data_IF_498485870736
#
_entry.id   IF_498485870736
#
_cell.length_a   1.000
_cell.length_b   1.000
_cell.length_c   1.000
_cell.angle_alpha   90.00
_cell.angle_beta   90.00
_cell.angle_gamma   90.00
#
_symmetry.space_group_name_H-M   'P 1'
#
loop_
_entity.id
_entity.type
_entity.pdbx_description
1 polymer ?
#
# COMPACT_ATOMS: atom_id res chain seq x y z
N UNK A 1 44.07 17.89 25.49
CA UNK A 1 43.26 17.83 26.33
C UNK A 1 41.44 18.96 25.43
N UNK A 2 40.49 18.27 25.19
CA UNK A 2 39.83 18.57 25.17
C UNK A 2 38.52 17.57 25.50
N UNK A 3 37.57 18.29 26.51
CA UNK A 3 36.80 17.74 27.29
C UNK A 3 35.52 17.66 26.33
N UNK A 4 35.04 16.20 26.58
CA UNK A 4 33.87 14.92 26.02
C UNK A 4 32.88 15.75 27.04
N UNK A 5 31.66 16.72 26.65
CA UNK A 5 29.99 16.60 27.28
C UNK A 5 29.54 15.43 27.01
N UNK A 6 29.07 15.16 28.08
CA UNK A 6 28.19 14.09 28.00
C UNK A 6 26.89 14.74 28.04
N UNK A 7 25.92 14.28 27.39
CA UNK A 7 24.56 14.81 27.37
C UNK A 7 23.69 13.40 27.77
N UNK A 8 23.15 14.04 28.97
CA UNK A 8 22.31 13.14 29.97
C UNK A 8 21.04 13.07 29.62
N UNK A 9 20.61 12.31 28.42
CA UNK A 9 18.79 12.00 28.66
C UNK A 9 18.08 11.69 29.86
N UNK A 10 17.65 12.99 30.92
CA UNK A 10 16.15 12.05 31.94
C UNK A 10 14.98 11.69 31.36
N UNK A 11 15.26 10.37 31.22
CA UNK A 11 13.14 9.88 31.09
C UNK A 11 12.59 10.54 32.29
N UNK A 12 11.73 11.40 31.82
CA UNK A 12 10.54 11.03 33.08
C UNK A 12 9.09 9.82 33.13
N UNK A 13 8.58 9.62 34.43
CA UNK A 13 7.62 8.86 34.11
C UNK A 13 6.67 9.22 33.97
N UNK A 14 5.76 8.59 33.62
CA UNK A 14 4.20 8.46 32.52
C UNK A 14 3.62 8.41 33.22
N UNK A 15 2.99 9.30 33.80
CA UNK A 15 1.50 9.48 35.09
C UNK A 15 0.50 8.83 34.69
N UNK A 16 -0.07 7.79 34.80
CA UNK A 16 -1.16 7.05 34.76
C UNK A 16 -2.58 7.66 34.94
N UNK A 17 -3.30 7.85 34.39
CA UNK A 17 -4.46 9.04 34.58
C UNK A 17 -5.59 7.71 34.42
N UNK A 18 -6.18 7.71 35.51
CA UNK A 18 -7.40 6.89 36.36
C UNK A 18 -8.39 7.86 35.88
N UNK A 19 -9.43 7.34 34.92
CA UNK A 19 -10.72 7.90 35.10
C UNK A 19 -11.93 7.22 35.50
N UNK A 20 -12.52 8.23 36.87
CA UNK A 20 -13.79 8.07 37.63
C UNK A 20 -14.62 8.46 37.34
N UNK A 21 -15.67 7.97 37.03
CA UNK A 21 -16.72 8.71 36.84
C UNK A 21 -17.42 8.77 37.66
N UNK A 22 -17.88 9.65 38.13
CA UNK A 22 -19.44 10.21 39.15
C UNK A 22 -20.15 11.25 38.47
N UNK A 23 -21.66 11.10 38.56
CA UNK A 23 -22.62 12.12 38.60
C UNK A 23 -22.81 12.93 39.36
N UNK A 24 -23.47 14.28 39.25
CA UNK A 24 -24.03 15.22 40.23
C UNK A 24 -24.28 16.32 40.14
N UNK A 25 -25.58 17.32 40.14
CA UNK A 25 -26.04 18.37 39.68
C UNK A 25 -25.73 19.05 41.07
N UNK A 26 -25.29 20.53 40.59
CA UNK A 26 -25.14 22.04 41.52
C UNK A 26 -24.64 23.13 40.76
N UNK A 27 -25.62 23.88 40.72
CA UNK A 27 -25.86 25.61 40.14
C UNK A 27 -24.87 26.27 41.58
N UNK A 28 -23.93 26.57 41.12
CA UNK A 28 -23.30 28.15 41.68
C UNK A 28 -22.90 28.91 41.00
N UNK A 29 -22.94 30.13 40.73
CA UNK A 29 -22.75 31.18 40.37
C UNK A 29 -20.80 31.31 41.37
N UNK A 30 -20.29 31.78 39.98
CA UNK A 30 -18.99 32.50 40.79
C UNK A 30 -18.23 33.22 39.35
N UNK A 31 -18.80 34.84 40.16
CA UNK A 31 -17.85 35.87 38.85
C UNK A 31 -16.55 35.83 39.81
N UNK A 32 -15.33 36.00 38.75
CA UNK A 32 -14.07 36.56 39.33
C UNK A 32 -13.03 36.67 37.83
N UNK A 33 -12.65 37.88 37.09
CA UNK A 33 -12.30 38.42 36.32
C UNK A 33 -10.77 37.48 36.33
N UNK A 34 -10.52 37.38 35.26
CA UNK A 34 -8.81 37.05 34.92
C UNK A 34 -8.79 36.37 33.17
N UNK A 35 -8.00 37.69 32.84
CA UNK A 35 -7.32 37.34 31.15
C UNK A 35 -8.10 36.23 30.28
N UNK A 36 -8.56 36.09 29.68
CA UNK A 36 -8.92 35.38 28.22
C UNK A 36 -7.60 35.25 27.58
N UNK A 37 -6.93 33.93 27.71
CA UNK A 37 -6.27 33.88 27.00
C UNK A 37 -6.93 33.11 25.58
N UNK A 38 -7.87 33.80 25.03
CA UNK A 38 -8.71 32.73 23.83
C UNK A 38 -7.93 31.71 23.38
N UNK A 39 -7.43 31.05 23.97
CA UNK A 39 -7.69 29.37 23.42
C UNK A 39 -8.68 29.17 22.07
N UNK A 40 -8.31 29.49 21.22
CA UNK A 40 -8.99 28.70 19.91
C UNK A 40 -9.53 27.71 20.08
N UNK A 41 -10.14 26.97 20.25
CA UNK A 41 -10.76 25.96 19.84
C UNK A 41 -10.82 25.41 18.40
N UNK A 42 -9.59 24.97 17.91
CA UNK A 42 -9.58 24.46 15.98
C UNK A 42 -10.62 23.88 15.79
N UNK A 43 -11.06 24.63 15.23
CA UNK A 43 -12.70 24.00 14.71
C UNK A 43 -12.17 22.83 13.92
N UNK A 44 -12.62 21.74 13.99
CA UNK A 44 -12.08 20.40 13.11
C UNK A 44 -12.66 20.72 12.22
N UNK A 45 -11.44 20.37 11.11
CA UNK A 45 -11.86 21.23 9.68
C UNK A 45 -12.00 19.34 9.40
N UNK A 46 -12.42 19.09 7.98
CA UNK A 46 -12.10 18.03 6.80
C UNK A 46 -11.39 18.04 5.81
N UNK A 47 -11.06 17.14 5.30
CA UNK A 47 -10.07 16.88 3.75
C UNK A 47 -10.43 15.21 2.99
N UNK A 48 -10.36 15.75 2.06
CA UNK A 48 -11.65 15.10 0.90
C UNK A 48 -10.33 15.10 -0.39
N UNK A 49 -10.30 13.61 -0.70
CA UNK A 49 -9.46 13.41 -1.60
C UNK A 49 -9.86 12.47 -2.74
N UNK A 50 -9.05 11.43 -2.96
CA UNK A 50 -8.85 10.67 -4.00
C UNK A 50 -7.29 10.09 -3.94
N UNK A 51 -6.65 8.59 -3.89
CA UNK A 51 -5.73 7.94 -3.45
C UNK A 51 -5.50 7.31 -4.94
N UNK A 52 -4.26 7.02 -5.13
CA UNK A 52 -4.10 6.71 -6.57
C UNK A 52 -2.77 6.32 -6.83
N UNK A 53 -2.55 5.31 -7.63
CA UNK A 53 -2.04 4.64 -8.48
C UNK A 53 -2.90 3.30 -8.99
N UNK A 54 -4.03 4.63 -9.84
CA UNK A 54 -5.08 3.75 -10.15
C UNK A 54 -6.36 3.87 -9.08
N UNK A 55 -7.34 4.34 -9.78
CA UNK A 55 -8.30 4.50 -8.44
C UNK A 55 -7.81 3.61 -6.99
N UNK A 56 -7.55 3.60 -6.30
CA UNK A 56 -7.27 2.49 -4.76
C UNK A 56 -8.50 2.51 -3.93
N UNK A 57 -9.21 1.07 -4.07
CA UNK A 57 -10.45 1.02 -3.52
C UNK A 57 -10.17 0.15 -2.14
N UNK A 58 -10.35 0.58 -1.09
CA UNK A 58 -10.55 0.21 0.26
C UNK A 58 -9.13 0.09 0.83
N UNK A 59 -8.34 1.25 0.48
CA UNK A 59 -7.00 1.38 1.21
C UNK A 59 -7.22 2.43 2.33
N UNK A 60 -6.77 1.93 3.42
CA UNK A 60 -6.77 2.61 5.04
C UNK A 60 -6.30 3.84 4.30
N UNK A 61 -6.84 5.16 4.71
CA UNK A 61 -6.32 6.88 4.69
C UNK A 61 -6.45 7.22 6.22
N UNK A 62 -5.52 7.77 6.61
CA UNK A 62 -5.56 8.80 7.93
C UNK A 62 -4.56 10.08 7.46
N UNK A 63 -4.74 11.11 8.56
CA UNK A 63 -3.83 12.26 8.96
C UNK A 63 -3.36 11.97 9.87
N UNK A 64 -2.11 11.98 9.86
CA UNK A 64 -0.25 12.07 10.98
C UNK A 64 -0.11 13.79 10.67
N UNK A 65 -0.20 13.57 12.06
CA UNK A 65 0.02 15.13 12.75
C UNK A 65 1.85 15.10 12.81
N UNK A 66 2.78 14.06 13.40
CA UNK A 66 3.59 14.39 13.90
C UNK A 66 4.78 12.95 13.24
N UNK A 67 4.53 12.93 12.04
CA UNK A 67 5.42 11.87 11.08
C UNK A 67 5.29 10.46 12.36
N UNK A 68 4.45 10.42 13.47
CA UNK A 68 4.14 9.17 14.57
C UNK A 68 4.46 8.01 13.85
N UNK A 69 3.10 7.68 13.18
CA UNK A 69 2.38 6.87 11.82
C UNK A 69 1.47 5.64 12.61
N UNK A 70 1.36 6.23 13.50
CA UNK A 70 -0.13 5.56 15.12
C UNK A 70 -0.67 7.29 15.68
N UNK A 71 -0.96 7.91 14.47
CA UNK A 71 -1.82 9.02 15.24
C UNK A 71 -2.92 8.57 15.72
N UNK A 72 -3.60 9.82 16.33
CA UNK A 72 -4.90 9.46 17.11
C UNK A 72 -5.99 10.10 15.98
N UNK A 73 -5.33 9.62 14.99
CA UNK A 73 -6.68 10.15 13.91
C UNK A 73 -7.59 9.44 13.64
N UNK A 74 -8.28 9.89 12.87
CA UNK A 74 -9.34 8.97 12.34
C UNK A 74 -9.32 8.26 10.91
N UNK A 75 -9.41 7.40 11.00
CA UNK A 75 -9.30 6.54 9.79
C UNK A 75 -10.20 6.01 8.80
N UNK A 76 -10.41 6.15 8.04
CA UNK A 76 -11.38 5.19 6.50
C UNK A 76 -10.59 4.53 5.61
N UNK A 77 -11.34 3.80 5.08
CA UNK A 77 -11.26 3.00 3.62
C UNK A 77 -11.94 3.94 2.21
N UNK A 78 -11.00 4.41 1.65
CA UNK A 78 -11.43 4.65 0.17
C UNK A 78 -12.44 3.89 -0.19
N UNK A 79 -13.39 4.20 -1.10
CA UNK A 79 -14.30 3.92 -1.79
C UNK A 79 -13.82 3.42 -2.97
N UNK A 80 -15.15 2.33 -4.22
CA UNK A 80 -14.57 1.95 -4.79
C UNK A 80 -13.86 2.71 -6.35
N UNK A 81 -13.30 4.18 -5.82
CA UNK A 81 -13.16 5.16 -7.41
C UNK A 81 -12.35 5.51 -6.15
N UNK A 82 -11.51 5.23 -5.25
CA UNK A 82 -10.66 5.93 -4.30
C UNK A 82 -10.88 6.86 -3.51
N UNK A 83 -12.08 7.49 -4.05
CA UNK A 83 -12.53 8.41 -2.78
C UNK A 83 -12.31 8.50 -1.21
N UNK A 84 -12.16 8.92 -0.66
CA UNK A 84 -11.94 9.20 1.12
C UNK A 84 -12.10 10.80 1.64
N UNK A 85 -12.95 10.59 2.85
CA UNK A 85 -13.38 11.85 3.67
C UNK A 85 -12.86 11.84 5.08
N UNK A 86 -12.22 12.42 5.48
CA UNK A 86 -11.29 12.61 7.00
C UNK A 86 -11.72 13.83 7.25
N UNK A 87 -11.97 13.54 9.07
CA UNK A 87 -11.84 14.64 9.82
C UNK A 87 -10.18 15.36 10.60
N UNK A 88 -9.77 16.18 10.26
CA UNK A 88 -8.74 16.95 10.53
C UNK A 88 -8.86 18.12 11.86
N UNK A 89 -7.79 17.96 12.72
CA UNK A 89 -8.22 18.79 14.15
C UNK A 89 -6.96 19.91 13.79
N UNK A 90 -6.31 20.09 12.63
CA UNK A 90 -5.49 21.40 12.34
C UNK A 90 -5.39 21.53 10.80
N UNK A 91 -4.45 22.33 10.53
CA UNK A 91 -3.87 22.31 8.87
C UNK A 91 -2.68 21.83 8.67
N UNK A 92 -1.95 21.61 9.99
CA UNK A 92 -0.48 21.15 9.58
C UNK A 92 -0.47 19.47 9.54
N UNK A 93 -0.54 18.64 8.66
CA UNK A 93 -0.59 17.33 8.57
C UNK A 93 -0.37 17.05 7.42
N UNK A 94 0.18 15.13 7.47
CA UNK A 94 0.47 14.42 6.64
C UNK A 94 -0.92 13.85 5.80
N UNK A 95 -1.51 13.63 4.78
CA UNK A 95 -2.39 12.22 4.48
C UNK A 95 -1.95 11.21 4.21
N UNK A 96 -2.21 9.69 4.70
CA UNK A 96 -1.36 9.24 4.44
C UNK A 96 -2.24 7.88 3.97
N UNK A 97 -1.64 7.09 3.34
CA UNK A 97 -3.10 5.91 2.57
C UNK A 97 -1.76 4.52 2.75
N UNK A 98 -2.50 3.44 3.10
CA UNK A 98 -1.79 2.66 3.33
C UNK A 98 -2.56 1.47 3.07
N UNK A 99 -1.96 0.80 1.78
CA UNK A 99 -2.37 -0.41 1.27
C UNK A 99 -2.45 -2.08 1.85
N UNK A 100 -3.40 -2.99 2.34
CA UNK A 100 -3.37 -3.89 2.65
C UNK A 100 -4.32 -5.18 1.50
N UNK A 101 -4.36 -6.68 2.51
CA UNK A 101 -4.52 -7.61 1.43
C UNK A 101 -6.00 -7.39 0.93
N UNK A 102 -7.18 -6.17 1.43
CA UNK A 102 -8.03 -6.02 1.00
C UNK A 102 -8.14 -4.65 -0.05
N UNK A 103 -7.01 -4.09 -0.84
CA UNK A 103 -7.04 -3.23 -1.42
C UNK A 103 -7.00 -3.48 -2.97
N UNK A 104 -7.34 -3.17 -3.72
CA UNK A 104 -7.54 -3.39 -5.19
C UNK A 104 -7.20 -1.74 -6.35
N UNK A 105 -6.21 -1.92 -6.51
CA UNK A 105 -6.04 -1.40 -7.44
C UNK A 105 -6.48 -1.27 -8.80
N UNK A 106 -7.55 -0.53 -8.77
CA UNK A 106 -8.81 -0.77 -10.27
C UNK A 106 -8.08 -0.14 -11.34
N UNK A 107 -6.59 0.28 -11.45
CA UNK A 107 -6.29 0.38 -12.89
C UNK A 107 -5.24 -1.28 -13.60
N UNK A 108 -5.45 -1.73 -12.32
CA UNK A 108 -4.90 -3.36 -12.91
C UNK A 108 -5.96 -4.69 -12.45
N UNK A 109 -7.19 -3.98 -11.85
CA UNK A 109 -7.89 -4.99 -11.06
C UNK A 109 -6.91 -6.13 -9.90
N UNK A 110 -5.31 -5.83 -9.63
CA UNK A 110 -5.22 -6.63 -8.78
C UNK A 110 -4.79 -5.78 -7.65
N UNK A 111 -4.98 -6.76 -6.46
CA UNK A 111 -4.41 -6.49 -5.06
C UNK A 111 -3.31 -5.89 -5.10
N UNK A 112 -2.96 -4.74 -4.10
CA UNK A 112 -1.71 -3.82 -3.70
C UNK A 112 -1.31 -3.87 -2.42
N UNK A 113 -1.29 -4.94 -1.65
CA UNK A 113 -0.88 -4.77 -0.13
C UNK A 113 0.72 -4.13 -0.46
N UNK A 114 0.54 -3.50 1.21
CA UNK A 114 1.72 -3.41 1.53
C UNK A 114 2.73 -1.97 0.57
N UNK A 115 1.93 -1.10 0.04
CA UNK A 115 2.26 0.09 -0.74
C UNK A 115 1.70 1.26 0.53
N UNK A 116 2.26 2.33 0.85
CA UNK A 116 2.33 3.73 1.49
C UNK A 116 2.16 4.49 0.75
N UNK A 117 1.58 5.50 0.54
CA UNK A 117 1.13 6.92 -0.19
C UNK A 117 1.38 7.64 1.01
N UNK A 118 1.52 9.04 0.27
CA UNK A 118 2.01 10.22 1.26
C UNK A 118 1.50 11.38 0.20
N UNK A 119 0.72 12.13 0.91
CA UNK A 119 0.62 13.71 0.41
C UNK A 119 0.52 14.98 1.96
N UNK A 120 0.90 16.33 1.45
CA UNK A 120 0.96 17.55 2.02
C UNK A 120 -0.82 17.80 2.42
N UNK A 121 -0.78 18.38 3.43
CA UNK A 121 -2.38 19.28 3.97
C UNK A 121 -2.85 19.58 3.02
N UNK A 122 -4.00 19.83 2.34
CA UNK A 122 -4.75 20.77 1.23
C UNK A 122 -4.43 19.72 -0.01
N UNK A 123 -3.41 18.97 -0.45
CA UNK A 123 -3.69 17.88 -1.18
C UNK A 123 -5.21 17.27 -1.58
N UNK A 124 -5.88 17.26 -2.49
CA UNK A 124 -6.75 16.13 -3.38
C UNK A 124 -6.56 14.85 -3.48
N UNK A 125 -4.97 14.76 -4.08
CA UNK A 125 -4.75 13.74 -4.80
C UNK A 125 -3.22 13.23 -3.50
N UNK A 126 -3.51 11.54 -3.81
CA UNK A 126 -2.67 10.81 -2.46
C UNK A 126 -2.00 10.16 -3.65
N UNK A 127 -0.77 10.16 -4.50
CA UNK A 127 0.16 9.66 -5.43
C UNK A 127 1.35 9.49 -5.36
N UNK A 128 2.15 8.72 -6.07
CA UNK A 128 3.63 8.17 -6.27
C UNK A 128 4.20 9.80 -6.04
N UNK A 129 3.48 10.46 -6.83
CA UNK A 129 4.41 12.03 -6.83
C UNK A 129 4.45 12.70 -5.97
N UNK A 130 3.19 12.77 -5.27
CA UNK A 130 2.72 13.50 -4.07
C UNK A 130 3.58 12.84 -2.87
N UNK A 131 3.57 11.71 -2.67
CA UNK A 131 4.61 10.99 -1.91
C UNK A 131 6.13 11.13 -2.09
N UNK A 132 6.45 11.44 -3.39
CA UNK A 132 7.93 12.34 -3.39
C UNK A 132 7.91 13.66 -3.30
N UNK A 133 6.93 14.28 -3.20
CA UNK A 133 7.10 15.88 -2.78
C UNK A 133 7.22 15.81 -1.12
N UNK A 134 6.60 14.93 -0.62
CA UNK A 134 6.29 15.07 1.16
C UNK A 134 7.56 14.59 1.58
N UNK A 135 7.83 13.16 1.15
CA UNK A 135 8.94 12.32 1.75
C UNK A 135 10.41 13.15 0.95
N UNK A 136 10.17 13.47 -0.03
CA UNK A 136 11.14 13.56 -1.15
C UNK A 136 12.03 15.51 -0.41
N UNK A 137 10.66 16.08 0.03
CA UNK A 137 10.83 17.76 0.04
C UNK A 137 10.77 17.96 -1.31
N UNK A 138 10.33 17.87 -2.27
CA UNK A 138 10.15 17.86 -3.56
C UNK A 138 9.38 19.13 -3.86
N UNK A 139 9.58 19.97 -5.00
CA UNK A 139 8.68 21.01 -5.27
C UNK A 139 7.81 20.33 -6.63
N UNK A 140 6.31 20.61 -6.82
CA UNK A 140 5.88 20.32 -8.06
C UNK A 140 6.77 20.77 -9.44
N UNK A 141 7.29 22.16 -9.75
CA UNK A 141 7.85 21.89 -10.54
C UNK A 141 9.12 21.37 -10.74
N UNK A 142 9.77 20.39 -9.80
CA UNK A 142 10.66 19.83 -9.66
C UNK A 142 10.59 18.44 -9.98
N UNK A 143 9.34 18.16 -9.67
CA UNK A 143 9.46 17.20 -9.91
C UNK A 143 8.84 16.65 -11.45
N UNK A 144 7.91 17.94 -11.88
CA UNK A 144 7.21 17.85 -13.49
C UNK A 144 8.56 17.69 -14.30
N UNK A 145 9.73 18.44 -14.07
CA UNK A 145 11.09 18.68 -15.22
C UNK A 145 11.63 17.38 -14.65
N UNK A 146 11.52 16.87 -13.75
CA UNK A 146 12.57 15.85 -13.49
C UNK A 146 12.10 14.90 -14.31
N UNK A 147 10.87 14.61 -14.24
CA UNK A 147 9.95 13.51 -14.80
C UNK A 147 9.56 13.46 -15.93
N UNK A 148 10.02 14.61 -16.66
CA UNK A 148 9.74 15.43 -18.23
C UNK A 148 7.84 15.18 -18.58
N UNK A 149 7.33 16.00 -17.10
CA UNK A 149 5.78 16.10 -17.48
C UNK A 149 5.49 17.24 -17.48
N UNK A 150 4.44 17.60 -18.26
CA UNK A 150 3.74 19.18 -18.30
C UNK A 150 4.00 19.82 -17.02
N UNK A 151 4.01 21.40 -17.51
CA UNK A 151 4.59 22.33 -16.25
C UNK A 151 3.08 22.94 -15.66
N UNK A 152 1.81 22.70 -16.50
CA UNK A 152 0.83 22.87 -15.76
C UNK A 152 -0.11 21.61 -15.18
N UNK A 153 0.84 20.70 -15.23
CA UNK A 153 0.28 19.52 -14.11
C UNK A 153 0.76 19.89 -12.66
N UNK A 154 -0.72 19.93 -11.59
CA UNK A 154 -0.61 20.61 -10.52
C UNK A 154 -0.86 18.87 -9.81
N UNK A 155 0.06 18.18 -9.49
CA UNK A 155 0.26 17.22 -8.56
C UNK A 155 -0.72 16.86 -7.36
N UNK A 156 -1.08 18.23 -6.86
CA UNK A 156 -1.68 17.46 -5.45
C UNK A 156 -3.22 18.17 -5.93
N UNK A 157 -3.65 18.25 -6.62
CA UNK A 157 -5.13 18.03 -7.91
C UNK A 157 -5.12 17.16 -8.81
N UNK A 158 -4.06 16.77 -9.43
CA UNK A 158 -4.58 16.12 -10.78
C UNK A 158 -4.95 14.41 -10.69
N UNK A 159 -5.88 14.42 -11.14
CA UNK A 159 -6.61 13.25 -11.29
C UNK A 159 -6.16 12.09 -12.65
N UNK A 160 -5.77 11.83 -13.11
CA UNK A 160 -5.64 11.45 -14.50
C UNK A 160 -6.64 10.67 -15.24
N UNK A 161 -8.03 10.33 -14.39
CA UNK A 161 -9.12 9.70 -14.86
C UNK A 161 -10.22 10.59 -14.82
N UNK A 162 -9.93 11.64 -14.38
CA UNK A 162 -11.11 12.87 -14.37
C UNK A 162 -12.08 13.34 -15.80
N UNK A 163 -13.18 13.52 -16.08
CA UNK A 163 -13.22 13.77 -16.88
C UNK A 163 -12.87 14.94 -17.49
N UNK A 164 -12.58 15.15 -18.70
CA UNK A 164 -12.14 16.43 -19.34
C UNK A 164 -10.57 16.29 -19.04
N UNK A 165 -9.39 15.87 -18.36
CA UNK A 165 -8.30 15.72 -18.73
C UNK A 165 -7.81 15.58 -19.58
N UNK A 166 -6.15 15.72 -19.70
CA UNK A 166 -5.89 15.98 -20.76
C UNK A 166 -5.17 14.02 -21.71
N UNK A 167 -5.71 13.63 -22.50
CA UNK A 167 -5.13 12.19 -22.58
C UNK A 167 -3.80 11.68 -22.12
N UNK A 168 -2.60 12.91 -23.18
CA UNK A 168 -1.30 12.25 -23.17
C UNK A 168 -0.67 12.89 -21.64
N UNK A 169 -1.62 13.85 -21.07
CA UNK A 169 -0.58 14.44 -19.44
C UNK A 169 -1.40 13.16 -18.68
N UNK A 170 -2.59 12.47 -18.62
CA UNK A 170 -3.11 11.79 -17.87
C UNK A 170 -2.25 10.42 -18.09
N UNK A 171 -1.42 10.14 -19.33
CA UNK A 171 -0.64 8.46 -19.93
C UNK A 171 0.79 8.97 -19.32
N UNK A 172 1.31 10.03 -19.35
CA UNK A 172 2.35 10.62 -18.92
C UNK A 172 2.27 10.40 -17.09
N UNK A 173 1.68 11.10 -16.56
CA UNK A 173 1.62 11.03 -14.83
C UNK A 173 1.47 9.73 -14.69
N UNK A 174 0.40 8.59 -15.59
CA UNK A 174 0.32 7.49 -14.82
C UNK A 174 1.49 6.65 -15.52
N UNK A 175 2.50 6.37 -16.13
CA UNK A 175 3.75 5.68 -16.55
C UNK A 175 4.73 6.08 -15.54
N UNK A 176 4.75 7.15 -15.29
CA UNK A 176 5.97 7.80 -14.76
C UNK A 176 5.18 7.39 -13.39
N UNK A 177 4.09 7.48 -12.70
CA UNK A 177 3.84 7.22 -11.54
C UNK A 177 3.86 5.65 -11.11
N UNK A 178 3.82 4.63 -12.31
CA UNK A 178 3.97 3.15 -11.95
C UNK A 178 5.70 3.06 -11.90
N UNK A 179 6.38 3.58 -12.69
CA UNK A 179 7.45 3.25 -12.70
C UNK A 179 7.97 3.96 -11.56
N UNK A 180 8.05 4.59 -11.12
CA UNK A 180 8.54 5.48 -9.76
C UNK A 180 8.01 4.12 -8.63
N UNK A 181 6.80 3.66 -8.90
CA UNK A 181 6.40 2.47 -7.85
C UNK A 181 7.18 1.03 -7.77
N UNK A 182 7.42 1.15 -9.31
CA UNK A 182 8.32 -0.17 -9.47
C UNK A 182 9.92 -0.22 -8.56
N UNK A 183 10.14 0.89 -8.92
CA UNK A 183 11.43 1.22 -8.22
C UNK A 183 11.17 1.47 -6.77
N UNK A 184 10.15 2.37 -5.90
CA UNK A 184 10.48 2.28 -4.75
C UNK A 184 9.79 0.53 -3.89
N UNK A 185 8.61 -0.09 -4.78
CA UNK A 185 8.30 -1.24 -4.13
C UNK A 185 9.28 -2.19 -4.61
N UNK A 186 9.91 -2.64 -5.15
CA UNK A 186 11.25 -3.34 -5.80
C UNK A 186 12.35 -3.17 -4.80
N UNK A 187 12.80 -1.76 -4.57
CA UNK A 187 14.23 -1.99 -3.19
C UNK A 187 13.24 -1.74 -2.54
N UNK A 188 11.97 -1.48 -1.59
CA UNK A 188 11.51 -1.88 -0.69
C UNK A 188 11.09 -3.82 -0.17
N UNK A 189 11.02 -3.93 -1.19
CA UNK A 189 10.50 -5.70 -0.67
C UNK A 189 12.01 -6.56 -0.86
N UNK A 190 13.39 -5.70 -1.32
CA UNK A 190 14.78 -6.33 -1.32
C UNK A 190 14.73 -6.09 -0.03
N UNK A 191 14.56 -5.01 0.43
CA UNK A 191 14.99 -4.48 2.42
C UNK A 191 14.17 -5.39 2.90
N UNK A 192 12.99 -5.27 3.02
CA UNK A 192 11.92 -6.20 3.76
C UNK A 192 12.08 -7.91 3.42
N UNK A 193 12.99 -8.53 2.74
CA UNK A 193 13.18 -9.37 2.37
C UNK A 193 14.39 -9.55 2.85
N UNK A 194 15.53 -8.66 2.91
CA UNK A 194 16.93 -8.78 4.08
C UNK A 194 16.35 -8.41 5.47
N UNK A 195 15.29 -8.49 5.82
CA UNK A 195 14.72 -8.70 7.12
C UNK A 195 14.38 -7.30 8.03
N UNK A 196 14.11 -6.18 7.25
CA UNK A 196 13.96 -4.71 7.85
C UNK A 196 12.42 -5.15 7.74
N UNK A 197 11.71 -3.88 8.75
CA UNK A 197 10.34 -3.77 8.93
C UNK A 197 10.05 -2.92 7.58
N UNK A 198 8.96 -3.26 7.27
CA UNK A 198 7.52 -2.47 6.00
C UNK A 198 8.15 -1.11 6.08
N UNK A 199 8.40 -0.52 7.38
CA UNK A 199 8.34 1.32 7.20
C UNK A 199 9.83 1.58 7.17
N UNK A 200 11.04 0.60 7.69
CA UNK A 200 12.33 1.34 7.44
C UNK A 200 12.72 0.57 5.77
N UNK A 201 12.49 -0.36 5.11
CA UNK A 201 12.64 -0.83 4.07
C UNK A 201 11.64 0.43 3.21
N UNK A 202 10.32 0.44 3.56
CA UNK A 202 9.75 1.88 2.77
C UNK A 202 10.67 3.49 2.81
N UNK A 203 11.01 3.40 3.42
CA UNK A 203 11.80 4.53 4.12
C UNK A 203 13.03 5.11 3.39
N UNK A 204 13.73 4.08 3.60
CA UNK A 204 15.36 3.61 2.67
C UNK A 204 15.21 3.64 0.94
N UNK A 205 13.90 2.69 0.69
CA UNK A 205 14.04 3.29 -1.01
C UNK A 205 13.50 4.00 -1.65
N UNK A 206 12.46 5.06 -0.96
CA UNK A 206 11.89 6.26 -0.93
C UNK A 206 12.62 7.20 -0.87
N UNK A 207 13.26 7.19 -0.25
CA UNK A 207 14.73 8.45 0.01
C UNK A 207 15.42 7.83 -1.29
N UNK A 208 16.14 7.22 -1.37
CA UNK A 208 17.09 6.87 -2.45
C UNK A 208 17.04 7.54 -3.64
N UNK A 209 15.04 6.74 -3.80
CA UNK A 209 14.47 7.61 -5.46
C UNK A 209 14.67 9.48 -4.99
N UNK A 210 14.13 9.87 -3.78
CA UNK A 210 13.75 11.14 -3.94
C UNK A 210 15.35 11.82 -3.90
N UNK A 211 16.73 11.49 -3.21
CA UNK A 211 17.68 12.06 -3.59
C UNK A 211 18.02 12.03 -4.57
N UNK A 212 18.04 10.96 -5.57
CA UNK A 212 18.21 11.05 -7.11
C UNK A 212 17.59 11.95 -7.78
N UNK A 213 16.38 11.97 -7.42
CA UNK A 213 15.47 13.05 -8.17
C UNK A 213 16.17 14.42 -7.89
N UNK A 214 16.39 14.88 -6.52
CA UNK A 214 16.85 16.35 -6.38
C UNK A 214 18.11 16.39 -7.17
N UNK A 215 19.00 15.58 -7.21
CA UNK A 215 20.28 15.86 -7.64
C UNK A 215 20.27 16.19 -9.50
N UNK A 216 19.19 15.44 -9.68
CA UNK A 216 18.52 15.69 -11.49
C UNK A 216 17.51 16.76 -11.17
N UNK A 217 17.12 17.50 -10.34
CA UNK A 217 16.63 18.78 -10.06
C UNK A 217 17.76 19.72 -10.38
N UNK A 218 18.13 19.67 -9.36
CA UNK A 218 19.09 20.64 -8.95
C UNK A 218 20.28 20.74 -10.66
N UNK A 219 20.75 19.60 -11.31
CA UNK A 219 21.42 19.56 -12.62
C UNK A 219 20.49 20.04 -13.58
N UNK A 220 19.17 19.96 -13.43
CA UNK A 220 18.31 20.37 -15.15
C UNK A 220 18.22 19.50 -15.91
N UNK A 221 18.46 17.85 -15.26
CA UNK A 221 18.29 16.48 -16.09
C UNK A 221 16.76 15.78 -15.60
N UNK A 222 16.65 15.26 -16.80
CA UNK A 222 15.48 14.20 -16.66
C UNK A 222 16.01 12.80 -16.16
N UNK A 223 15.34 12.61 -15.15
CA UNK A 223 15.31 10.65 -14.43
C UNK A 223 15.02 9.91 -15.85
N UNK A 224 15.86 8.75 -15.78
CA UNK A 224 15.80 7.49 -16.77
C UNK A 224 15.53 6.54 -15.71
N UNK A 225 14.85 6.25 -15.44
CA UNK A 225 14.33 4.80 -14.51
C UNK A 225 14.09 3.18 -15.13
N UNK A 226 14.88 3.77 -16.28
CA UNK A 226 15.29 2.48 -17.32
C UNK A 226 16.63 1.92 -17.42
N UNK A 227 17.70 2.85 -16.95
CA UNK A 227 19.11 2.63 -17.00
C UNK A 227 19.47 2.49 -15.92
N UNK A 228 19.77 1.28 -15.66
CA UNK A 228 20.34 0.01 -14.41
C UNK A 228 22.18 0.36 -14.80
N UNK A 229 22.37 1.20 -15.48
CA UNK A 229 24.07 1.24 -15.61
C UNK A 229 25.12 1.91 -14.70
N UNK A 230 26.25 1.26 -14.92
CA UNK A 230 27.01 1.88 -13.50
C UNK A 230 26.77 3.85 -13.62
N UNK A 231 26.25 4.06 -12.99
CA UNK A 231 26.08 5.81 -13.04
C UNK A 231 24.87 6.05 -13.78
N UNK A 232 24.06 5.20 -13.91
CA UNK A 232 22.28 5.00 -14.46
C UNK A 232 21.53 5.84 -13.50
N UNK A 233 20.39 6.51 -13.57
CA UNK A 233 19.95 6.54 -12.52
C UNK A 233 19.64 5.74 -11.44
N UNK A 234 18.89 4.33 -12.07
CA UNK A 234 18.45 3.00 -11.25
C UNK A 234 19.53 2.37 -10.76
N UNK A 235 20.49 2.39 -10.92
CA UNK A 235 22.45 2.01 -10.71
C UNK A 235 22.46 2.85 -9.31
N UNK A 236 22.09 4.01 -9.54
CA UNK A 236 22.41 5.40 -8.26
C UNK A 236 21.36 5.53 -7.49
N UNK A 237 20.02 5.03 -7.91
CA UNK A 237 19.63 4.33 -6.50
C UNK A 237 19.57 3.68 -5.62
N UNK A 238 20.17 2.34 -6.43
CA UNK A 238 20.11 0.95 -5.77
C UNK A 238 21.45 1.32 -4.98
N UNK A 239 22.75 1.90 -5.48
CA UNK A 239 23.69 2.23 -4.54
C UNK A 239 23.68 3.34 -2.83
N UNK A 240 22.31 3.82 -3.73
CA UNK A 240 21.70 4.71 -2.25
C UNK A 240 21.33 3.65 -0.90
N UNK A 241 20.55 2.63 -1.85
CA UNK A 241 20.16 1.71 -0.65
C UNK A 241 21.12 1.00 -0.23
N UNK A 242 21.21 0.57 -0.85
CA UNK A 242 23.14 -0.04 -0.66
C UNK A 242 24.26 0.94 0.56
N UNK A 243 23.84 2.51 0.54
CA UNK A 243 24.73 3.06 1.25
C UNK A 243 23.53 2.94 2.34
N UNK A 244 22.07 3.63 2.80
CA UNK A 244 21.65 3.52 3.51
C UNK A 244 21.54 2.01 4.73
N UNK A 245 21.92 0.96 4.37
CA UNK A 245 21.93 -0.55 4.49
C UNK A 245 23.22 -0.27 5.55
N UNK A 246 24.12 0.25 4.84
CA UNK A 246 25.82 -0.01 5.07
C UNK A 246 25.66 1.42 6.11
N UNK A 247 24.75 2.18 6.63
CA UNK A 247 24.70 2.87 7.79
C UNK A 247 23.68 2.60 8.83
N UNK A 248 23.20 1.87 8.75
CA UNK A 248 22.36 0.59 9.78
C UNK A 248 20.76 0.79 9.75
N UNK A 249 20.10 0.04 9.08
CA UNK A 249 19.00 -0.14 9.30
C UNK A 249 18.21 -1.54 9.70
N UNK A 250 17.71 -1.02 10.57
CA UNK A 250 17.81 -2.04 11.83
C UNK A 250 16.91 -3.73 10.73
N UNK A 251 17.77 -4.73 11.73
CA UNK A 251 17.58 -6.06 11.05
C UNK A 251 17.80 -6.60 9.97
N UNK A 252 18.48 -5.12 9.12
CA UNK A 252 18.57 -5.48 7.50
C UNK A 252 20.01 -6.44 7.40
N UNK A 253 19.60 -7.23 6.69
CA UNK A 253 20.88 -8.42 6.28
C UNK A 253 22.00 -7.64 5.01
N UNK A 254 22.42 -7.18 5.17
CA UNK A 254 23.28 -5.67 3.79
C UNK A 254 23.86 -6.90 2.95
N UNK A 255 24.30 -8.05 3.83
CA UNK A 255 24.97 -9.47 2.74
C UNK A 255 24.03 -9.28 1.62
N UNK A 256 22.90 -10.67 2.23
CA UNK A 256 21.59 -10.98 1.54
C UNK A 256 20.86 -9.45 0.21
N UNK A 257 21.25 -8.61 1.04
CA UNK A 257 20.97 -7.04 -0.07
C UNK A 257 21.90 -7.64 -0.92
N UNK A 258 22.98 -7.12 -0.74
CA UNK A 258 23.78 -7.08 -1.96
C UNK A 258 24.19 -8.25 -3.00
N UNK A 259 23.92 -9.35 -2.59
CA UNK A 259 24.39 -10.19 -3.44
C UNK A 259 23.26 -10.46 -4.30
N UNK A 260 21.78 -9.62 -3.79
CA UNK A 260 20.41 -9.79 -4.90
C UNK A 260 20.30 -7.99 -5.80
N UNK A 261 21.41 -6.92 -5.38
CA UNK A 261 20.83 -5.65 -5.79
C UNK A 261 20.55 -5.92 -7.22
N UNK A 262 21.75 -6.37 -7.97
CA UNK A 262 21.57 -5.88 -9.23
C UNK A 262 20.49 -6.76 -9.91
N UNK A 263 20.54 -8.12 -9.39
CA UNK A 263 19.21 -8.97 -9.93
C UNK A 263 17.82 -8.20 -9.69
N UNK A 264 17.75 -7.19 -8.51
CA UNK A 264 16.60 -6.75 -7.93
C UNK A 264 16.55 -5.22 -9.65
N UNK A 265 17.44 -4.27 -9.24
CA UNK A 265 17.60 -3.52 -10.19
C UNK A 265 17.52 -3.83 -12.33
N UNK A 266 18.18 -5.09 -12.41
CA UNK A 266 17.80 -5.50 -13.64
C UNK A 266 16.05 -5.99 -13.54
N UNK A 267 15.71 -6.59 -13.06
CA UNK A 267 14.06 -7.02 -12.73
C UNK A 267 13.29 -5.52 -12.90
N UNK A 268 13.93 -4.27 -12.15
CA UNK A 268 12.98 -3.16 -12.09
C UNK A 268 12.93 -2.67 -13.39
N UNK A 269 14.32 -2.52 -13.89
CA UNK A 269 14.53 -2.17 -15.17
C UNK A 269 13.51 -3.20 -16.24
N UNK A 270 13.56 -4.17 -16.30
CA UNK A 270 12.58 -4.49 -17.57
C UNK A 270 11.35 -4.46 -17.06
N UNK A 271 10.65 -4.27 -15.75
CA UNK A 271 9.42 -3.58 -15.46
C UNK A 271 9.28 -1.98 -15.80
N UNK A 272 9.66 -1.52 -15.70
CA UNK A 272 9.57 -0.13 -16.51
C UNK A 272 10.03 0.28 -17.67
N UNK A 273 10.63 -0.55 -18.38
CA UNK A 273 10.91 -1.01 -19.60
C UNK A 273 9.61 -0.88 -20.38
N UNK A 274 8.92 -2.38 -19.89
CA UNK A 274 7.57 -2.40 -20.25
C UNK A 274 6.25 -1.29 -20.13
N UNK A 275 6.53 -0.57 -19.08
CA UNK A 275 5.69 0.04 -18.77
C UNK A 275 5.88 1.61 -19.59
N UNK A 276 7.27 1.81 -19.95
CA UNK A 276 7.20 3.16 -21.12
C UNK A 276 6.47 2.61 -22.08
N UNK A 277 6.46 1.68 -23.08
CA UNK A 277 5.74 1.26 -23.84
C UNK A 277 3.96 1.42 -23.81
N UNK A 278 3.97 1.70 -22.53
CA UNK A 278 2.10 1.65 -22.35
C UNK A 278 1.84 3.09 -23.24
N UNK A 279 0.68 3.01 -24.38
CA UNK A 279 0.58 4.15 -24.98
C UNK A 279 -1.11 3.99 -24.86
N UNK A 280 -1.53 3.57 -24.09
CA UNK A 280 -3.27 3.94 -23.47
C UNK A 280 -3.70 3.86 -22.21
N UNK A 281 -4.41 4.29 -20.98
CA UNK A 281 -4.87 4.00 -20.09
C UNK A 281 -6.07 2.66 -19.76
N UNK A 282 -6.68 1.93 -20.96
CA UNK A 282 -7.77 1.43 -21.04
C UNK A 282 -7.89 0.11 -21.27
N UNK A 283 -6.58 -0.27 -22.23
CA UNK A 283 -6.43 -1.40 -22.55
C UNK A 283 -5.93 -2.40 -21.41
N UNK A 284 -6.48 -3.91 -21.59
CA UNK A 284 -5.92 -4.82 -20.65
C UNK A 284 -4.45 -4.96 -21.15
N UNK A 285 -3.88 -5.21 -22.02
CA UNK A 285 -2.36 -5.09 -21.69
C UNK A 285 -2.06 -3.88 -20.96
N UNK A 286 -2.57 -3.01 -21.19
CA UNK A 286 -1.89 -1.71 -20.07
C UNK A 286 -2.36 -2.07 -18.92
N UNK A 287 -3.45 -2.59 -18.22
CA UNK A 287 -3.63 -3.43 -16.94
C UNK A 287 -2.89 -4.34 -16.68
N UNK A 288 -2.54 -5.68 -17.61
CA UNK A 288 -1.81 -6.31 -17.15
C UNK A 288 -0.14 -6.05 -17.00
N UNK A 289 0.38 -4.94 -17.78
CA UNK A 289 1.95 -4.23 -17.57
C UNK A 289 1.71 -4.07 -16.29
N UNK A 290 0.82 -2.74 -16.02
CA UNK A 290 1.10 -2.52 -14.74
C UNK A 290 1.10 -3.57 -13.00
N UNK A 291 0.11 -4.44 -13.76
CA UNK A 291 -0.01 -5.52 -12.47
C UNK A 291 1.35 -6.02 -12.29
N UNK A 292 2.20 -6.29 -13.62
CA UNK A 292 3.64 -7.02 -13.03
C UNK A 292 4.53 -6.39 -11.85
N UNK A 293 4.26 -4.63 -11.70
CA UNK A 293 4.45 -4.68 -10.43
C UNK A 293 4.62 -4.85 -9.25
N UNK A 294 3.43 -5.50 -8.76
CA UNK A 294 2.75 -6.55 -7.87
C UNK A 294 3.91 -7.64 -7.64
N UNK A 295 3.81 -8.08 -8.98
CA UNK A 295 4.87 -9.77 -8.92
C UNK A 295 6.07 -9.58 -9.04
N UNK A 296 6.68 -8.64 -9.19
CA UNK A 296 8.19 -7.80 -8.56
C UNK A 296 8.11 -7.81 -7.57
N UNK A 297 7.44 -7.35 -6.97
CA UNK A 297 7.60 -6.83 -5.31
C UNK A 297 7.71 -8.19 -4.62
N UNK A 298 6.70 -9.13 -4.77
CA UNK A 298 6.55 -10.15 -4.04
C UNK A 298 7.42 -11.31 -4.93
N UNK A 299 8.14 -11.52 -5.59
CA UNK A 299 9.65 -11.84 -6.24
C UNK A 299 10.73 -11.88 -5.13
N UNK A 300 11.14 -10.02 -5.77
CA UNK A 300 11.98 -10.05 -5.01
C UNK A 300 12.43 -10.38 -3.36
N UNK A 301 11.28 -9.79 -2.77
CA UNK A 301 11.02 -10.19 -1.41
C UNK A 301 11.57 -11.68 -0.96
N UNK A 302 11.02 -12.72 -1.84
CA UNK A 302 10.96 -13.85 -1.76
C UNK A 302 12.73 -14.36 -2.03
N UNK A 303 13.09 -13.59 -3.24
CA UNK A 303 14.43 -14.17 -3.50
C UNK A 303 15.61 -13.44 -3.03
N UNK A 304 15.12 -12.48 -1.98
CA UNK A 304 16.06 -11.89 -1.06
C UNK A 304 16.13 -12.48 0.44
N UNK A 305 14.57 -12.38 0.90
CA UNK A 305 14.75 -13.78 1.95
C UNK A 305 15.59 -15.52 1.55
N UNK A 306 15.64 -15.79 0.56
CA UNK A 306 15.73 -16.78 0.01
C UNK A 306 17.15 -16.90 0.55
N UNK A 307 17.48 -15.91 -0.23
CA UNK A 307 19.53 -15.92 -0.27
C UNK A 307 20.22 -15.48 1.39
N UNK A 308 19.13 -15.03 1.78
CA UNK A 308 19.43 -14.84 3.56
C UNK A 308 19.40 -15.71 4.47
N UNK A 309 18.63 -16.78 4.02
CA UNK A 309 18.70 -17.98 4.13
C UNK A 309 19.41 -19.62 3.69
N UNK A 310 20.40 -18.88 2.83
CA UNK A 310 21.47 -19.77 2.42
C UNK A 310 20.67 -20.40 1.47
N UNK A 311 20.06 -20.18 0.45
CA UNK A 311 19.16 -20.85 -0.35
C UNK A 311 19.36 -20.03 -1.73
N UNK A 312 20.67 -20.17 -2.32
CA UNK A 312 21.27 -19.24 -3.38
C UNK A 312 21.20 -19.57 -4.92
N UNK A 313 20.81 -20.80 -5.17
CA UNK A 313 21.35 -21.95 -6.43
C UNK A 313 20.28 -21.45 -7.26
N UNK A 314 19.10 -21.11 -7.08
CA UNK A 314 17.32 -20.93 -7.64
C UNK A 314 17.05 -20.28 -8.15
N UNK A 315 17.28 -18.98 -7.64
CA UNK A 315 15.96 -17.57 -7.30
C UNK A 315 16.29 -16.42 -8.31
N UNK A 316 17.72 -16.18 -8.75
CA UNK A 316 18.13 -15.19 -9.84
C UNK A 316 17.42 -15.43 -11.21
N UNK A 317 17.38 -16.17 -11.51
CA UNK A 317 16.41 -17.00 -12.81
C UNK A 317 15.36 -16.94 -12.72
N UNK A 318 14.19 -17.32 -11.31
CA UNK A 318 13.32 -17.50 -11.63
C UNK A 318 12.50 -15.45 -11.46
N UNK A 319 13.05 -14.82 -10.25
CA UNK A 319 12.66 -13.70 -10.30
C UNK A 319 12.84 -13.10 -11.78
N UNK A 320 13.78 -12.75 -13.00
CA UNK A 320 13.71 -12.28 -14.34
C UNK A 320 12.36 -12.84 -14.98
N UNK A 321 12.54 -14.50 -14.96
CA UNK A 321 11.32 -15.24 -16.07
C UNK A 321 9.92 -14.89 -15.29
N UNK A 322 10.01 -14.91 -14.33
CA UNK A 322 8.56 -14.70 -13.58
C UNK A 322 7.59 -13.43 -14.15
N UNK A 323 8.92 -12.63 -13.67
CA UNK A 323 8.50 -10.78 -14.25
C UNK A 323 8.02 -10.95 -15.61
N UNK A 324 8.72 -11.75 -16.68
CA UNK A 324 8.36 -11.41 -18.20
C UNK A 324 7.40 -12.18 -18.45
N UNK A 325 7.15 -13.66 -17.41
CA UNK A 325 6.21 -14.51 -18.18
C UNK A 325 4.48 -13.76 -17.25
N UNK A 326 4.54 -13.02 -16.24
CA UNK A 326 3.16 -12.48 -15.96
C UNK A 326 2.93 -11.50 -16.85
N UNK A 327 3.50 -10.59 -17.82
CA UNK A 327 2.77 -9.78 -19.07
C UNK A 327 1.15 -10.89 -19.95
N UNK A 328 1.48 -12.15 -20.05
CA UNK A 328 0.82 -13.02 -20.47
C UNK A 328 -0.08 -13.78 -19.86
N UNK A 329 0.02 -13.40 -18.50
CA UNK A 329 -0.90 -13.73 -17.41
C UNK A 329 -3.02 -13.06 -17.71
N UNK A 330 -3.53 -13.68 -17.46
CA UNK A 330 -5.07 -13.75 -18.00
C UNK A 330 -6.18 -13.64 -16.22
N UNK A 331 -6.48 -12.52 -16.07
CA UNK A 331 -7.27 -13.10 -14.46
C UNK A 331 -8.13 -13.91 -14.47
N UNK A 332 -8.22 -14.61 -13.15
CA UNK A 332 -8.71 -15.48 -12.85
C UNK A 332 -10.47 -15.09 -12.97
N UNK A 333 -11.12 -15.85 -13.45
CA UNK A 333 -12.55 -15.66 -14.23
C UNK A 333 -13.92 -16.04 -13.26
N UNK A 334 -13.83 -16.77 -11.91
CA UNK A 334 -14.51 -17.11 -10.89
C UNK A 334 -13.51 -17.49 -9.68
N UNK A 335 -14.66 -17.59 -9.34
CA UNK A 335 -14.42 -18.24 -7.57
C UNK A 335 -15.62 -18.85 -7.08
N UNK A 336 -15.17 -20.04 -6.69
CA UNK A 336 -16.04 -21.13 -6.25
C UNK A 336 -16.05 -21.72 -4.51
N UNK A 337 -17.06 -21.69 -3.54
CA UNK A 337 -17.17 -22.61 -2.75
C UNK A 337 -17.94 -23.43 -2.84
N UNK A 338 -17.10 -24.07 -2.26
CA UNK A 338 -17.73 -25.82 -1.65
C UNK A 338 -19.09 -26.12 -1.34
N UNK A 339 -19.52 -25.24 -0.12
CA UNK A 339 -20.76 -25.49 -0.04
C UNK A 339 -21.50 -23.41 0.79
N UNK A 340 -22.76 -23.26 0.06
CA UNK A 340 -23.07 -21.49 0.37
C UNK A 340 -23.80 -22.07 1.86
N UNK A 341 -23.75 -22.82 2.41
CA UNK A 341 -24.81 -23.24 3.48
C UNK A 341 -24.15 -23.61 4.59
N UNK A 342 -24.17 -23.95 6.29
CA UNK A 342 -24.06 -24.10 7.11
C UNK A 342 -25.51 -24.35 8.26
N UNK A 343 -25.24 -25.66 8.59
CA UNK A 343 -26.73 -26.10 9.63
C UNK A 343 -25.38 -25.29 10.90
N UNK A 344 -27.20 -24.90 11.74
CA UNK A 344 -26.99 -24.85 13.12
C UNK A 344 -26.69 -25.86 14.33
N UNK A 345 -26.69 -26.03 15.65
CA UNK A 345 -26.49 -26.90 15.89
C UNK A 345 -25.20 -27.58 16.09
N UNK A 346 -24.57 -27.80 14.88
CA UNK A 346 -23.86 -29.02 14.18
C UNK A 346 -22.38 -29.14 14.57
N UNK A 347 -22.24 -27.73 15.58
CA UNK A 347 -21.22 -27.71 16.55
C UNK A 347 -19.89 -27.02 14.95
N UNK A 348 -20.09 -27.06 14.20
CA UNK A 348 -19.36 -26.68 12.83
C UNK A 348 -19.22 -25.09 12.47
N UNK A 349 -17.84 -24.61 12.03
CA UNK A 349 -18.06 -23.21 12.22
C UNK A 349 -17.40 -23.52 10.29
N UNK A 350 -16.89 -24.18 9.54
CA UNK A 350 -16.60 -24.57 8.76
C UNK A 350 -17.87 -24.26 7.31
N UNK A 351 -17.90 -23.40 6.61
CA UNK A 351 -18.73 -23.08 5.62
C UNK A 351 -18.25 -24.10 4.04
N UNK A 352 -17.08 -24.01 3.46
CA UNK A 352 -15.78 -25.26 2.85
C UNK A 352 -15.17 -24.52 2.75
N UNK A 353 -15.11 -24.72 1.02
CA UNK A 353 -13.54 -24.19 0.96
C UNK A 353 -13.61 -23.81 -0.75
N UNK A 354 -12.73 -23.07 -0.98
CA UNK A 354 -12.71 -21.86 -1.83
C UNK A 354 -11.68 -22.46 -3.27
N UNK A 355 -12.61 -22.65 -4.06
CA UNK A 355 -11.40 -22.39 -5.35
C UNK A 355 -11.72 -21.61 -6.59
N UNK A 356 -10.95 -21.53 -7.27
CA UNK A 356 -10.52 -20.52 -8.60
C UNK A 356 -10.61 -21.01 -9.61
N UNK A 357 -11.29 -20.84 -10.99
CA UNK A 357 -10.74 -21.12 -12.26
C UNK A 357 -10.31 -19.48 -12.94
N UNK A 358 -9.17 -20.50 -13.67
CA UNK A 358 -8.42 -19.50 -14.55
C UNK A 358 -8.19 -20.33 -15.47
N UNK A 359 -8.13 -19.58 -16.41
CA UNK A 359 -8.15 -20.35 -18.03
C UNK A 359 -6.17 -20.25 -18.43
N UNK A 360 -5.51 -19.86 -17.68
CA UNK A 360 -4.06 -19.93 -18.22
C UNK A 360 -3.37 -20.37 -16.80
N UNK A 361 -3.77 -20.85 -15.62
CA UNK A 361 -3.43 -21.18 -14.73
C UNK A 361 -3.62 -23.00 -14.67
N UNK A 362 -1.88 -23.16 -14.53
CA UNK A 362 -2.31 -25.02 -14.61
C UNK A 362 -2.48 -25.29 -13.45
N UNK A 363 -3.11 -26.54 -13.50
CA UNK A 363 -3.68 -27.28 -12.23
C UNK A 363 -2.77 -27.56 -10.87
N UNK A 364 -2.71 -27.18 -9.86
CA UNK A 364 -1.85 -27.17 -9.10
C UNK A 364 -1.33 -25.89 -8.77
N UNK A 365 -1.65 -24.85 -8.95
CA UNK A 365 -1.01 -23.35 -8.81
C UNK A 365 -1.98 -23.04 -8.10
N UNK A 366 -0.73 -22.03 -6.82
CA UNK A 366 -1.53 -21.46 -5.38
C UNK A 366 -2.55 -20.43 -5.75
N UNK A 367 -4.04 -20.65 -5.70
CA UNK A 367 -4.43 -19.14 -5.18
C UNK A 367 -4.29 -18.77 -3.87
N UNK A 368 -4.18 -17.09 -4.14
CA UNK A 368 -4.63 -16.96 -2.59
C UNK A 368 -5.78 -16.08 -2.96
N UNK A 369 -6.36 -16.09 -1.08
CA UNK A 369 -7.60 -15.72 -0.87
C UNK A 369 -7.97 -14.85 0.39
N UNK A 370 -8.13 -13.56 0.27
CA UNK A 370 -8.66 -12.84 1.15
C UNK A 370 -10.06 -12.07 1.39
N UNK A 371 -10.33 -12.02 2.30
CA UNK A 371 -11.70 -11.34 2.96
C UNK A 371 -11.41 -9.93 2.71
N UNK A 372 -12.69 -9.41 1.59
CA UNK A 372 -13.10 -7.87 1.23
C UNK A 372 -13.60 -7.44 2.70
N UNK A 373 -13.16 -5.91 3.00
CA UNK A 373 -14.06 -5.51 4.09
C UNK A 373 -14.77 -4.35 2.87
N UNK A 374 -16.23 -5.21 2.77
CA UNK A 374 -16.86 -4.11 2.40
C UNK A 374 -18.30 -3.99 2.59
N UNK A 375 -18.50 -2.82 3.05
CA UNK A 375 -19.76 -2.30 3.12
C UNK A 375 -21.28 -2.74 2.94
N UNK A 376 -21.55 -3.28 4.14
CA UNK A 376 -22.72 -3.78 3.72
C UNK A 376 -22.63 -5.61 3.80
N UNK A 377 -21.62 -6.10 3.87
CA UNK A 377 -21.16 -7.73 3.99
C UNK A 377 -21.12 -7.28 5.90
N UNK A 378 -20.85 -9.03 5.86
CA UNK A 378 -20.64 -9.21 7.61
C UNK A 378 -19.46 -9.85 7.53
N UNK A 379 -18.36 -9.40 6.61
CA UNK A 379 -16.57 -9.93 6.48
C UNK A 379 -16.24 -9.83 8.10
N UNK A 380 -16.44 -8.80 9.16
CA UNK A 380 -16.33 -9.22 10.34
C UNK A 380 -16.53 -10.53 11.05
N UNK A 381 -17.70 -11.04 10.43
CA UNK A 381 -18.37 -12.77 11.23
C UNK A 381 -17.36 -13.87 10.49
N UNK A 382 -16.85 -13.77 9.70
CA UNK A 382 -15.27 -14.77 9.08
C UNK A 382 -13.91 -14.85 9.04
N UNK A 383 -13.52 -15.80 9.31
CA UNK A 383 -12.23 -16.22 9.06
C UNK A 383 -12.30 -17.19 7.88
N UNK A 384 -10.91 -17.00 7.28
CA UNK A 384 -10.40 -17.67 6.34
C UNK A 384 -9.11 -17.85 6.80
N UNK A 385 -8.47 -19.64 5.99
CA UNK A 385 -7.18 -20.48 6.54
C UNK A 385 -6.39 -20.15 4.99
N UNK A 386 -6.03 -18.85 4.33
CA UNK A 386 -5.33 -18.69 3.47
C UNK A 386 -4.56 -19.75 2.58
N UNK A 387 -4.03 -20.79 3.47
CA UNK A 387 -3.32 -21.91 3.06
C UNK A 387 -4.10 -22.95 2.26
N UNK A 388 -5.48 -23.28 2.75
CA UNK A 388 -6.45 -24.07 2.52
C UNK A 388 -8.05 -23.86 1.54
N UNK A 389 -7.67 -22.46 1.80
CA UNK A 389 -9.20 -21.66 1.24
C UNK A 389 -10.17 -22.40 1.99
N UNK A 390 -10.03 -22.44 3.01
CA UNK A 390 -11.03 -23.23 3.89
C UNK A 390 -11.73 -21.65 4.86
N UNK A 391 -13.10 -21.64 4.69
CA UNK A 391 -14.33 -20.50 4.72
C UNK A 391 -15.06 -20.16 5.73
N UNK A 392 -14.59 -20.15 6.91
CA UNK A 392 -15.61 -20.60 8.80
C UNK A 392 -16.04 -18.97 8.47
N UNK A 393 -17.38 -19.17 9.90
CA UNK A 393 -17.99 -18.37 11.03
C UNK A 393 -16.76 -18.33 11.98
N UNK A 394 -16.47 -16.99 12.87
CA UNK A 394 -16.21 -17.17 14.10
C UNK A 394 -16.75 -17.45 14.99
N UNK A 395 -18.25 -17.24 15.31
CA UNK A 395 -19.20 -18.28 16.06
C UNK A 395 -19.96 -19.16 15.22
N UNK A 396 -20.18 -19.69 16.28
CA UNK A 396 -21.52 -20.80 15.94
C UNK A 396 -22.69 -19.79 15.55
N UNK A 397 -23.03 -20.86 13.89
CA UNK A 397 -24.48 -20.98 13.48
C UNK A 397 -25.77 -20.73 14.30
N UNK A 398 -26.37 -19.50 14.35
CA UNK A 398 -27.65 -19.90 15.23
C UNK A 398 -29.04 -18.82 13.98
N UNK A 399 -29.85 -19.88 13.48
CA UNK A 399 -30.52 -19.28 12.70
C UNK A 399 -31.43 -18.18 13.15
N UNK A 400 -32.16 -18.34 14.37
CA UNK A 400 -32.58 -17.52 15.02
C UNK A 400 -32.61 -16.16 15.57
N UNK A 401 -30.97 -15.89 15.27
CA UNK A 401 -29.83 -14.82 15.18
C UNK A 401 -29.70 -14.41 14.15
N UNK A 402 -29.52 -14.84 12.96
CA UNK A 402 -28.80 -14.72 11.85
C UNK A 402 -29.13 -15.21 10.75
N UNK A 403 -30.00 -15.50 9.83
CA UNK A 403 -30.35 -16.77 9.04
C UNK A 403 -29.68 -16.55 7.79
N UNK A 404 -28.43 -15.62 7.93
CA UNK A 404 -27.99 -15.40 6.99
C UNK A 404 -26.55 -14.84 6.73
N UNK A 405 -25.49 -14.71 6.30
CA UNK A 405 -24.48 -14.05 5.98
C UNK A 405 -24.26 -13.61 4.42
N UNK A 406 -23.15 -12.51 4.42
CA UNK A 406 -22.78 -12.34 3.25
C UNK A 406 -21.51 -11.95 3.26
N UNK A 407 -20.57 -12.29 2.69
CA UNK A 407 -19.10 -11.91 2.41
C UNK A 407 -18.63 -11.72 1.07
N UNK A 408 -17.79 -11.00 0.63
CA UNK A 408 -16.84 -10.58 -0.69
C UNK A 408 -15.14 -10.91 -0.08
N UNK A 409 -15.38 -12.46 -0.97
CA UNK A 409 -13.98 -13.07 -1.17
C UNK A 409 -13.11 -12.73 -1.98
N UNK A 410 -11.89 -12.46 -2.47
CA UNK A 410 -10.80 -11.90 -3.27
C UNK A 410 -10.44 -13.07 -3.89
N UNK A 411 -9.80 -13.63 -4.97
CA UNK A 411 -8.81 -14.59 -5.10
C UNK A 411 -8.09 -13.90 -5.83
N UNK A 412 -6.70 -14.66 -6.02
CA UNK A 412 -5.07 -13.84 -6.69
C UNK A 412 -4.77 -14.73 -7.22
N UNK A 413 -4.76 -14.71 -8.26
CA UNK A 413 -3.43 -15.63 -9.43
C UNK A 413 -2.10 -14.91 -8.76
N UNK A 414 -0.89 -16.79 -9.29
CA UNK A 414 0.61 -16.24 -9.13
C UNK A 414 0.73 -15.48 -10.19
N UNK A 415 0.76 -14.42 -11.15
CA UNK A 415 0.63 -13.32 -11.80
C UNK A 415 0.50 -12.22 -11.23
N UNK A 416 -0.36 -12.47 -10.20
CA UNK A 416 -0.55 -10.73 -9.55
C UNK A 416 -2.36 -10.48 -9.88
N UNK A 417 -3.05 -11.38 -10.89
CA UNK A 417 -4.52 -10.69 -10.93
C UNK A 417 -5.32 -11.27 -10.09
N UNK A 418 -6.41 -10.66 -9.99
CA UNK A 418 -7.37 -10.77 -8.99
C UNK A 418 -8.71 -10.78 -9.51
N UNK A 419 -9.55 -11.65 -9.09
CA UNK A 419 -11.25 -11.23 -8.63
C UNK A 419 -11.96 -11.51 -7.62
N UNK A 420 -12.75 -10.80 -7.66
CA UNK A 420 -13.80 -10.51 -6.38
C UNK A 420 -15.24 -11.47 -6.57
N UNK A 421 -15.23 -12.09 -5.75
CA UNK A 421 -17.08 -12.33 -5.72
C UNK A 421 -17.66 -12.67 -4.57
N UNK A 422 -18.89 -12.07 -4.53
CA UNK A 422 -19.66 -12.01 -2.92
C UNK A 422 -20.64 -13.49 -3.13
N UNK A 423 -20.44 -13.83 -1.69
CA UNK A 423 -20.99 -15.58 -2.22
C UNK A 423 -22.33 -14.52 -0.36
N UNK A 424 -23.37 -15.40 -0.63
CA UNK A 424 -24.76 -15.76 0.95
C UNK A 424 -24.51 -16.63 1.05
N UNK A 425 -24.04 -16.96 2.34
CA UNK A 425 -24.47 -18.40 3.06
C UNK A 425 -25.51 -17.73 3.98
N UNK A 426 -26.11 -18.93 3.74
CA UNK A 426 -27.25 -19.44 4.39
C UNK A 426 -27.25 -20.49 5.83
N UNK A 427 -27.70 -19.72 7.08
CA UNK A 427 -28.22 -20.75 7.92
C UNK A 427 -29.10 -21.67 8.25
N UNK A 428 -28.86 -23.15 8.04
CA UNK A 428 -30.15 -24.02 8.03
C UNK A 428 -30.19 -24.48 9.63
N UNK A 429 -31.91 -23.83 9.54
CA UNK A 429 -32.79 -23.91 10.46
C UNK A 429 -32.82 -25.54 11.19
N UNK A 430 -32.65 -25.94 11.88
CA UNK A 430 -32.59 -27.33 12.90
C UNK A 430 -33.68 -26.94 13.59
N UNK A 431 -35.07 -27.58 14.07
CA UNK A 431 -36.17 -27.42 14.49
C UNK A 431 -35.55 -27.79 16.39
N UNK A 432 -35.10 -27.09 17.58
CA UNK A 432 -35.29 -26.69 18.38
C UNK A 432 -36.26 -27.34 19.76
#
# INVERSE_FOLDING_TARGET
LMSKKKVTLSLSPLSLLTLAACGGGGTSNFSAGGSTSSNSISTAGSTSGFAWKGPLSHALVYVDYDDAFLGNSSTVRTDVNGGYTLQTLNDNYTIVVVTDGSTIDKSTGAFLPGVTLKAPSGATAVTATTTLMEEGGLTAAQVNKVLGLSTDIDHLTFNAFAAGVDADDALAVEIKSHQIMAVVNGFTAAVEGSGASHLDAFRTALKAVADVIKVKADANRNLDLTDNTFGGDLGLIKDNVSTSLTAGVTNADLTAFTAMADDTATAIENVNDKIALVSDLTSDITKNTFSITNVLRDQVKAAVAAEKNGDTGFIKFKLIGEVNSSVANKPPTDITLTSTSIIEGSGSKLIGILGTTDADQTVGSAFTYAIAEVAGTDYASFSLNQATGQLSLLSLPDYETKPSYRVTILSKDDGGKTIAKTFEVLVTDVNE
#
